data_IF_950135466889
#
_entry.id   IF_950135466889
#
_cell.length_a   1.000
_cell.length_b   1.000
_cell.length_c   1.000
_cell.angle_alpha   90.00
_cell.angle_beta   90.00
_cell.angle_gamma   90.00
#
_symmetry.space_group_name_H-M   'P 1'
#
loop_
_entity.id
_entity.type
_entity.pdbx_description
1 polymer ?
#
# COMPACT_ATOMS: atom_id res chain seq x y z
N UNK A 1 -2.18 -7.93 -31.20
CA UNK A 1 -2.23 -8.88 -30.40
C UNK A 1 -3.13 -8.07 -29.40
N UNK A 2 -3.82 -8.89 -28.53
CA UNK A 2 -5.26 -8.26 -27.81
C UNK A 2 -4.74 -7.71 -26.66
N UNK A 3 -4.89 -6.92 -26.39
CA UNK A 3 -4.95 -5.68 -25.06
C UNK A 3 -5.05 -6.95 -24.11
N UNK A 4 -5.62 -7.91 -24.14
CA UNK A 4 -5.71 -8.97 -22.86
C UNK A 4 -4.16 -9.56 -22.77
N UNK A 5 -3.80 -10.06 -24.11
CA UNK A 5 -2.41 -10.62 -24.29
C UNK A 5 -0.91 -9.67 -24.12
N UNK A 6 -1.26 -8.63 -23.60
CA UNK A 6 -0.49 -7.39 -23.61
C UNK A 6 -0.61 -7.55 -21.75
N UNK A 7 -1.56 -7.22 -21.38
CA UNK A 7 -2.14 -7.38 -20.15
C UNK A 7 -1.53 -8.24 -18.94
N UNK A 8 -1.97 -9.34 -19.27
CA UNK A 8 -1.36 -10.72 -19.01
C UNK A 8 0.45 -10.72 -18.86
N UNK A 9 0.97 -10.37 -19.95
CA UNK A 9 2.19 -10.28 -20.33
C UNK A 9 2.93 -9.11 -19.17
N UNK A 10 2.50 -8.08 -19.24
CA UNK A 10 2.88 -7.10 -18.11
C UNK A 10 2.87 -7.37 -16.59
N UNK A 11 1.50 -8.22 -16.27
CA UNK A 11 1.08 -8.79 -15.33
C UNK A 11 1.91 -9.69 -14.33
N UNK A 12 2.60 -10.78 -15.51
CA UNK A 12 3.83 -11.70 -14.95
C UNK A 12 5.32 -11.76 -14.72
N UNK A 13 5.44 -10.24 -15.04
CA UNK A 13 6.91 -9.28 -14.55
C UNK A 13 6.60 -8.32 -13.61
N UNK A 14 5.47 -7.48 -13.75
CA UNK A 14 5.17 -7.03 -12.45
C UNK A 14 4.88 -7.60 -10.99
N UNK A 15 4.25 -8.70 -10.81
CA UNK A 15 3.88 -9.39 -9.72
C UNK A 15 5.35 -9.83 -8.86
N UNK A 16 6.15 -10.62 -9.57
CA UNK A 16 7.22 -11.12 -9.02
C UNK A 16 8.19 -9.51 -8.47
N UNK A 17 8.10 -8.39 -8.89
CA UNK A 17 8.77 -7.23 -7.90
C UNK A 17 7.86 -6.35 -7.40
N UNK A 18 6.43 -6.79 -7.56
CA UNK A 18 5.86 -6.45 -6.13
C UNK A 18 6.00 -7.19 -5.09
N UNK A 19 6.19 -8.66 -5.58
CA UNK A 19 6.33 -9.36 -4.60
C UNK A 19 7.40 -9.18 -3.50
N UNK A 20 8.85 -9.12 -4.12
CA UNK A 20 9.69 -8.64 -3.50
C UNK A 20 9.75 -7.21 -3.26
N UNK A 21 8.68 -5.81 -3.40
CA UNK A 21 8.47 -4.91 -2.83
C UNK A 21 8.16 -4.78 -1.39
N UNK A 22 7.47 -5.88 -1.50
CA UNK A 22 6.52 -6.12 -0.20
C UNK A 22 7.00 -6.99 1.01
N UNK A 23 8.40 -8.09 0.61
CA UNK A 23 8.89 -8.47 1.24
C UNK A 23 10.47 -7.33 1.84
N UNK A 24 10.80 -6.73 1.19
CA UNK A 24 11.38 -5.40 1.78
C UNK A 24 10.75 -4.83 2.39
N UNK A 25 9.61 -4.51 2.14
CA UNK A 25 9.07 -3.30 2.86
C UNK A 25 8.45 -4.10 4.43
N UNK A 26 7.67 -5.28 4.27
CA UNK A 26 7.76 -5.84 5.80
C UNK A 26 9.18 -6.34 6.29
N UNK A 27 10.04 -6.52 6.02
CA UNK A 27 11.27 -6.62 6.65
C UNK A 27 12.03 -5.43 7.76
N UNK A 28 11.12 -3.93 6.84
CA UNK A 28 11.65 -2.83 7.43
C UNK A 28 10.36 -2.30 7.97
N UNK A 29 9.73 -2.65 8.44
CA UNK A 29 8.39 -2.32 9.52
C UNK A 29 8.90 -3.11 10.72
N UNK A 30 9.57 -4.53 10.50
CA UNK A 30 9.83 -5.06 12.12
C UNK A 30 11.39 -4.85 12.20
N UNK A 31 12.50 -4.50 11.59
CA UNK A 31 13.88 -3.87 11.71
C UNK A 31 14.32 -2.09 11.54
N UNK A 32 13.36 -1.84 10.96
CA UNK A 32 13.21 -0.51 10.62
C UNK A 32 14.08 0.51 11.92
N UNK A 33 15.82 1.75 11.26
CA UNK A 33 16.32 2.10 12.53
C UNK A 33 15.89 3.02 13.31
N UNK A 34 14.61 3.43 12.54
CA UNK A 34 14.03 4.65 12.51
C UNK A 34 12.95 4.58 12.80
N UNK A 35 11.44 4.89 13.93
CA UNK A 35 10.07 5.11 14.04
C UNK A 35 9.53 5.50 12.68
N UNK A 36 10.08 6.92 12.29
CA UNK A 36 9.45 7.18 10.76
C UNK A 36 9.95 5.81 10.12
N UNK A 37 10.56 5.51 9.87
CA UNK A 37 11.02 4.17 8.66
C UNK A 37 10.12 2.90 9.05
N UNK A 38 10.09 3.05 9.78
CA UNK A 38 8.84 1.86 10.04
C UNK A 38 7.63 2.34 9.78
N UNK A 39 7.14 3.38 9.85
CA UNK A 39 5.37 4.00 9.60
C UNK A 39 5.41 3.69 8.35
N UNK A 40 6.65 4.43 7.70
CA UNK A 40 6.96 4.87 6.79
C UNK A 40 6.70 3.28 5.34
N UNK A 41 7.16 2.32 6.01
CA UNK A 41 6.97 1.02 5.50
C UNK A 41 5.68 0.43 5.65
N UNK A 42 4.89 0.41 6.93
CA UNK A 42 4.21 -0.02 6.85
C UNK A 42 2.59 1.06 6.11
N UNK A 43 2.93 2.57 6.24
CA UNK A 43 1.82 3.18 4.63
C UNK A 43 2.47 2.47 3.36
N UNK A 44 3.66 2.30 3.35
CA UNK A 44 3.82 1.51 1.76
C UNK A 44 3.19 0.12 1.85
N UNK A 45 2.69 -0.93 2.57
CA UNK A 45 2.36 -2.25 2.99
C UNK A 45 0.91 -1.65 2.73
N UNK A 46 0.23 -1.02 3.52
CA UNK A 46 -1.18 -0.44 3.57
C UNK A 46 -1.72 -0.19 1.66
N UNK A 47 -0.72 0.94 1.24
CA UNK A 47 -0.60 1.22 -0.22
C UNK A 47 -0.69 -0.04 -1.43
N UNK A 48 0.21 -0.58 -1.17
CA UNK A 48 0.55 -2.43 -1.85
C UNK A 48 -1.40 -2.75 -1.39
N UNK A 49 -1.37 -3.25 -0.49
CA UNK A 49 -2.74 -3.71 -0.34
C UNK A 49 -3.81 -3.13 -0.91
N UNK A 50 -3.98 -2.31 -0.97
CA UNK A 50 -5.24 -1.21 -1.64
C UNK A 50 -4.63 -1.04 -3.33
N UNK A 51 -3.60 -0.99 -3.59
CA UNK A 51 -3.20 -1.40 -5.01
C UNK A 51 -3.50 -2.77 -5.75
N UNK A 52 -3.59 -3.80 -4.80
CA UNK A 52 -3.70 -5.35 -5.15
C UNK A 52 -5.36 -5.39 -5.00
N UNK A 53 -6.44 -5.19 -4.57
CA UNK A 53 -7.80 -5.06 -4.07
C UNK A 53 -7.99 -4.41 -5.65
N UNK A 54 -7.09 -2.92 -5.81
CA UNK A 54 -7.79 -2.84 -7.13
C UNK A 54 -7.77 -2.99 -8.32
N UNK A 55 -6.86 -3.94 -8.44
CA UNK A 55 -6.29 -4.93 -9.53
C UNK A 55 -7.04 -6.31 -9.54
N UNK A 56 -7.74 -6.41 -8.33
CA UNK A 56 -8.69 -7.96 -7.68
C UNK A 56 -9.92 -7.31 -8.03
N UNK A 57 -10.37 -5.97 -8.12
CA UNK A 57 -11.76 -5.64 -8.35
C UNK A 57 -11.77 -5.50 -9.97
N UNK A 58 -10.85 -5.24 -10.77
CA UNK A 58 -11.00 -5.16 -12.27
C UNK A 58 -10.99 -6.48 -12.98
N UNK A 59 -10.28 -7.43 -11.89
CA UNK A 59 -10.76 -8.92 -12.31
C UNK A 59 -11.78 -9.45 -11.64
N UNK A 60 -12.55 -9.40 -10.91
CA UNK A 60 -13.70 -9.49 -10.39
C UNK A 60 -14.87 -8.61 -11.06
N UNK A 61 -14.52 -7.93 -12.07
CA UNK A 61 -15.66 -6.63 -12.18
C UNK A 61 -16.51 -6.35 -11.37
N UNK A 62 -15.84 -6.36 -9.92
CA UNK A 62 -16.98 -5.99 -8.86
C UNK A 62 -16.18 -4.72 -8.20
N UNK A 63 -17.48 -3.66 -8.19
CA UNK A 63 -16.71 -2.05 -7.93
C UNK A 63 -16.56 -2.30 -6.11
N UNK A 64 -16.94 -3.68 -5.36
CA UNK A 64 -17.18 -3.38 -4.14
C UNK A 64 -15.33 -3.12 -3.28
N UNK A 65 -14.68 -3.98 -3.94
CA UNK A 65 -13.15 -4.19 -3.82
C UNK A 65 -12.73 -2.99 -3.81
N UNK A 66 -12.81 -2.19 -5.03
CA UNK A 66 -12.34 -0.69 -4.93
C UNK A 66 -12.90 0.70 -3.46
N UNK A 67 -13.64 0.27 -3.36
CA UNK A 67 -14.84 1.18 -2.20
C UNK A 67 -13.74 0.74 -0.83
N UNK A 68 -13.59 -0.41 -0.56
CA UNK A 68 -12.50 -1.13 0.41
C UNK A 68 -11.38 -0.40 0.84
N UNK A 69 -10.48 -0.42 -0.99
CA UNK A 69 -9.19 -0.14 -1.20
C UNK A 69 -9.10 1.35 -0.66
N UNK A 70 -10.34 2.35 -1.53
CA UNK A 70 -9.99 3.75 -0.50
C UNK A 70 -9.96 3.86 0.18
N UNK A 71 -11.68 3.24 1.30
CA UNK A 71 -11.17 3.53 2.85
C UNK A 71 -9.83 3.10 3.20
N UNK A 72 -9.17 1.85 2.96
CA UNK A 72 -7.87 1.49 3.62
C UNK A 72 -6.77 2.43 3.15
N UNK A 73 -7.27 3.08 2.41
CA UNK A 73 -5.79 4.27 1.70
C UNK A 73 -6.23 5.36 2.14
N UNK A 74 -7.05 6.05 2.42
CA UNK A 74 -7.45 7.42 3.46
C UNK A 74 -7.54 7.01 5.13
N UNK A 75 -7.35 5.62 5.07
CA UNK A 75 -6.81 5.24 6.71
C UNK A 75 -5.51 5.39 7.03
N UNK A 76 -4.96 4.95 6.01
CA UNK A 76 -3.49 5.09 6.16
C UNK A 76 -2.72 6.16 6.28
N UNK A 77 -3.18 7.31 5.13
CA UNK A 77 -2.76 8.60 5.38
C UNK A 77 -3.32 9.46 6.76
N UNK A 78 -4.32 8.97 6.91
CA UNK A 78 -4.88 9.86 8.39
C UNK A 78 -4.16 9.35 9.68
N UNK A 79 -3.12 8.16 9.73
CA UNK A 79 -1.95 7.50 10.65
C UNK A 79 -1.27 8.25 10.61
N UNK A 80 -0.41 8.73 8.97
CA UNK A 80 0.59 9.40 8.82
C UNK A 80 0.51 10.36 8.84
N UNK A 81 -0.29 11.64 9.11
CA UNK A 81 -0.43 12.77 8.92
C UNK A 81 -0.56 12.87 10.86
N UNK A 82 -1.43 12.05 11.48
CA UNK A 82 -1.25 12.29 13.45
C UNK A 82 0.28 11.66 13.87
N UNK A 83 0.89 10.79 12.89
CA UNK A 83 2.42 10.39 13.66
C UNK A 83 3.45 11.70 13.12
N UNK A 84 2.93 12.33 11.94
CA UNK A 84 4.16 13.43 11.61
C UNK A 84 3.49 14.54 12.60
N UNK A 85 2.55 14.59 12.87
CA UNK A 85 2.26 15.82 13.61
C UNK A 85 3.12 15.44 15.05
N UNK A 86 2.61 14.05 15.70
CA UNK A 86 3.53 13.61 16.61
C UNK A 86 4.49 13.62 16.88
N UNK A 87 5.55 13.40 15.65
CA UNK A 87 6.79 13.44 15.63
C UNK A 87 7.33 15.13 15.79
N UNK A 88 6.76 16.10 15.23
CA UNK A 88 6.88 17.71 14.94
C UNK A 88 6.93 18.46 16.42
N UNK A 89 5.25 18.21 16.95
CA UNK A 89 5.19 19.00 17.79
C UNK A 89 5.13 18.42 19.71
N UNK A 90 5.20 16.97 19.53
CA UNK A 90 4.66 16.31 20.60
C UNK A 90 3.55 16.15 21.31
N UNK A 91 2.45 16.98 20.56
CA UNK A 91 1.37 16.93 20.87
C UNK A 91 0.54 16.73 20.02
N UNK A 92 -0.27 15.31 20.68
CA UNK A 92 -1.75 14.83 19.79
C UNK A 92 -3.13 15.37 19.96
N UNK A 93 -3.97 15.48 19.23
CA UNK A 93 -5.43 16.05 19.75
C UNK A 93 -4.72 17.29 20.00
N UNK A 94 -6.34 18.52 19.14
CA UNK A 94 -6.32 19.25 20.00
C UNK A 94 -7.09 19.20 21.13
#
# INVERSE_FOLDING_TARGET
>A
MSLESQFFLLMKFVIPVYLLAFIIYAVRAFKGPTIADIILAVDCLSFDVAAFMAILAVYFKSVYLVSGAMILALWGYLLDIYIAKHLVSKEVGA
#
